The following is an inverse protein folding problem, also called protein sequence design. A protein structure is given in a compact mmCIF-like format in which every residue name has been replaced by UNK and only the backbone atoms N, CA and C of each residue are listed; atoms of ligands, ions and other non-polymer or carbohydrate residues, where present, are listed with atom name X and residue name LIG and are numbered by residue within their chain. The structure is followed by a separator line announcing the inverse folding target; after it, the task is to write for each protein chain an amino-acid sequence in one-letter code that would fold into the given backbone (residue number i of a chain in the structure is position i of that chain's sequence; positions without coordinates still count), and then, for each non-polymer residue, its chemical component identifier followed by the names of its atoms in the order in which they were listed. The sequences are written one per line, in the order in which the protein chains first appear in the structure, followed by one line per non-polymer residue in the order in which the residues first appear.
data_IF_135967017323
#
_entry.id   IF_135967017323
#
_cell.length_a   1.000
_cell.length_b   1.000
_cell.length_c   1.000
_cell.angle_alpha   90.00
_cell.angle_beta   90.00
_cell.angle_gamma   90.00
#
_symmetry.space_group_name_H-M   'P 1'
#
loop_
_entity.id
_entity.type
_entity.pdbx_description
1 polymer ?
#
# COMPACT_ATOMS: atom_id res chain seq x y z
N UNK A 1 12.43 -3.47 18.94
CA UNK A 1 12.70 -2.25 18.42
C UNK A 1 11.46 -1.69 18.61
N UNK A 2 10.64 -0.90 19.18
CA UNK A 2 9.22 0.04 18.74
C UNK A 2 9.07 0.82 17.69
N UNK A 3 8.37 0.14 16.88
CA UNK A 3 8.61 0.93 15.31
C UNK A 3 7.18 1.81 16.31
N UNK A 4 7.62 3.39 16.15
CA UNK A 4 7.17 4.41 16.32
C UNK A 4 6.07 5.08 14.97
N UNK A 5 4.55 4.39 14.95
CA UNK A 5 3.72 4.32 13.53
C UNK A 5 3.16 5.90 13.91
N UNK A 6 3.38 6.50 15.08
CA UNK A 6 2.60 7.77 15.37
C UNK A 6 3.45 9.53 15.86
N UNK A 7 5.11 9.03 15.70
CA UNK A 7 6.03 10.18 15.91
C UNK A 7 5.90 11.46 14.73
N UNK A 8 4.90 11.47 14.11
CA UNK A 8 4.40 12.36 12.72
C UNK A 8 4.39 14.07 13.00
N UNK A 9 4.18 14.16 14.32
CA UNK A 9 3.42 15.53 15.06
C UNK A 9 4.55 16.45 15.72
N UNK A 10 5.55 17.31 15.34
CA UNK A 10 6.43 18.25 15.82
C UNK A 10 7.58 18.96 14.82
N UNK A 11 6.74 19.87 13.70
CA UNK A 11 7.26 20.80 12.86
C UNK A 11 6.15 21.29 12.15
N UNK A 12 6.46 22.45 11.59
CA UNK A 12 5.08 22.80 10.88
C UNK A 12 5.42 21.98 9.41
N UNK A 13 3.92 21.13 9.12
CA UNK A 13 4.55 20.17 8.25
C UNK A 13 4.86 20.36 6.97
N UNK A 14 5.98 20.41 6.40
CA UNK A 14 5.61 20.60 4.94
C UNK A 14 4.82 19.92 3.75
N UNK A 15 3.85 18.91 4.60
CA UNK A 15 2.69 18.63 3.47
C UNK A 15 1.76 19.27 3.95
N UNK A 16 1.61 19.93 4.49
CA UNK A 16 0.56 20.54 5.29
C UNK A 16 0.17 22.49 3.74
N UNK A 17 1.31 22.64 3.04
CA UNK A 17 1.39 23.36 2.50
C UNK A 17 1.49 22.86 1.04
N UNK A 18 1.52 21.80 0.70
CA UNK A 18 1.55 20.86 -0.31
C UNK A 18 -0.34 20.40 -0.47
N UNK A 19 -0.63 20.81 0.57
CA UNK A 19 -2.21 19.75 -0.08
C UNK A 19 -3.11 21.15 0.87
N UNK A 20 -3.19 21.34 0.44
CA UNK A 20 -4.72 22.73 1.04
C UNK A 20 -6.09 22.44 0.90
N UNK A 21 -7.44 21.97 1.85
CA UNK A 21 -8.29 22.35 1.69
C UNK A 21 -9.00 22.51 -0.02
N UNK A 22 -8.58 23.69 -0.19
CA UNK A 22 -9.47 24.36 -1.53
C UNK A 22 -9.74 23.32 -3.13
N UNK A 23 -8.19 22.28 -2.57
CA UNK A 23 -8.28 20.99 -3.65
C UNK A 23 -8.88 19.57 -3.13
N UNK A 24 -9.39 19.15 -1.92
CA UNK A 24 -9.66 17.91 -1.57
C UNK A 24 -10.88 17.64 -2.04
N UNK A 25 -11.22 16.50 -2.16
CA UNK A 25 -12.42 15.73 -2.24
C UNK A 25 -11.85 14.07 -1.71
N UNK A 26 -12.71 14.09 -0.96
CA UNK A 26 -13.10 12.90 0.30
C UNK A 26 -13.07 11.84 -0.75
N UNK A 27 -12.01 10.65 -0.69
CA UNK A 27 -12.81 9.61 -1.69
C UNK A 27 -14.16 8.77 -0.64
N UNK A 28 -14.72 7.88 -2.22
CA UNK A 28 -16.10 7.56 -0.93
C UNK A 28 -15.40 6.29 -0.57
N UNK A 29 -16.30 5.83 0.73
CA UNK A 29 -15.98 4.66 1.23
C UNK A 29 -15.69 3.67 0.31
N UNK A 30 -15.73 3.51 -0.73
CA UNK A 30 -15.83 1.85 -1.12
C UNK A 30 -14.21 1.35 -1.33
N UNK A 31 -14.09 0.32 -0.88
CA UNK A 31 -12.56 -0.73 -1.14
C UNK A 31 -12.47 -0.66 -1.74
N UNK A 32 -10.91 -0.80 -2.29
CA UNK A 32 -9.86 -1.23 -3.34
C UNK A 32 -8.48 -1.45 -2.16
N UNK A 33 -7.94 -2.01 -3.31
CA UNK A 33 -6.12 -2.09 -3.07
C UNK A 33 -5.60 -1.55 -4.37
N UNK A 34 -4.59 -0.49 -3.36
CA UNK A 34 -4.31 -0.11 -1.82
C UNK A 34 -5.09 0.29 -1.06
N UNK A 35 -4.60 0.25 0.49
CA UNK A 35 -5.71 1.07 1.18
C UNK A 35 -5.58 2.15 1.15
N UNK A 36 -5.93 3.19 0.69
CA UNK A 36 -6.08 4.56 1.18
C UNK A 36 -7.05 5.04 2.46
N UNK A 37 -6.21 5.79 3.66
CA UNK A 37 -6.28 6.66 4.39
C UNK A 37 -6.44 7.59 4.42
N UNK A 38 -8.04 8.38 4.37
CA UNK A 38 -8.03 10.47 4.70
C UNK A 38 -6.38 10.81 5.47
N UNK A 39 -5.95 11.84 5.47
CA UNK A 39 -5.29 12.50 6.39
C UNK A 39 -5.89 13.91 6.87
N UNK A 40 -6.81 14.18 7.00
CA UNK A 40 -7.83 15.36 6.94
C UNK A 40 -7.93 15.66 8.20
N UNK A 41 -7.87 14.77 9.42
CA UNK A 41 -7.51 15.14 10.99
C UNK A 41 -6.27 15.82 11.02
N UNK A 42 -5.36 15.54 10.66
CA UNK A 42 -4.05 15.86 10.62
C UNK A 42 -3.65 17.20 9.96
N UNK A 43 -5.08 18.04 9.70
CA UNK A 43 -5.16 18.91 8.50
C UNK A 43 -3.73 19.07 7.44
N UNK A 44 -3.96 17.94 6.50
CA UNK A 44 -3.31 17.14 5.51
C UNK A 44 -4.32 16.97 4.34
N UNK A 45 -5.29 17.86 3.34
CA UNK A 45 -6.19 17.72 2.58
C UNK A 45 -5.65 16.65 1.27
N UNK A 46 -5.31 15.25 1.60
CA UNK A 46 -4.72 14.46 0.84
C UNK A 46 -5.24 12.70 1.75
N UNK A 47 -5.16 12.09 0.74
CA UNK A 47 -4.92 10.15 0.70
C UNK A 47 -4.02 9.70 0.82
N UNK A 48 -3.23 9.12 1.83
CA UNK A 48 -2.60 8.09 1.93
C UNK A 48 -2.20 6.67 1.96
N UNK A 49 -1.72 5.72 1.47
CA UNK A 49 -1.39 4.43 1.71
C UNK A 49 0.11 4.24 1.98
N UNK A 50 0.32 3.15 2.32
CA UNK A 50 1.35 2.14 2.24
C UNK A 50 1.46 1.09 2.18
N UNK A 51 1.96 0.16 1.11
CA UNK A 51 1.42 -1.02 1.00
C UNK A 51 3.05 -1.50 0.32
N UNK A 52 3.44 -3.14 0.72
CA UNK A 52 4.34 -3.84 0.22
C UNK A 52 4.07 -4.47 -1.16
N UNK A 53 5.23 -4.14 -1.96
CA UNK A 53 4.90 -4.29 -3.13
C UNK A 53 5.81 -5.16 -4.10
N UNK A 54 5.41 -6.03 -5.01
CA UNK A 54 6.40 -6.54 -6.32
C UNK A 54 7.05 -5.73 -7.36
N UNK A 55 7.78 -6.29 -7.71
CA UNK A 55 8.67 -4.96 -8.37
C UNK A 55 8.10 -4.45 -9.84
N UNK A 56 7.45 -5.59 -10.20
CA UNK A 56 6.86 -5.31 -11.86
C UNK A 56 5.56 -4.34 -10.64
N UNK A 57 5.15 -3.90 -9.65
CA UNK A 57 3.84 -3.41 -9.42
C UNK A 57 4.25 -1.77 -9.29
N UNK A 58 5.99 -1.15 -9.41
CA UNK A 58 6.46 -0.21 -9.08
C UNK A 58 6.95 0.31 -10.66
N UNK A 59 6.33 -0.55 -11.38
CA UNK A 59 6.90 0.25 -12.97
C UNK A 59 5.00 0.72 -13.40
N UNK A 60 4.07 -0.12 -12.82
CA UNK A 60 2.91 0.57 -12.42
C UNK A 60 2.55 1.66 -12.20
N UNK A 61 2.93 1.90 -10.97
CA UNK A 61 3.29 3.28 -10.58
C UNK A 61 3.88 4.16 -11.11
N UNK A 62 5.04 3.99 -11.72
CA UNK A 62 5.70 4.97 -12.23
C UNK A 62 4.89 5.44 -13.46
N UNK A 63 4.40 4.23 -14.38
CA UNK A 63 4.04 4.35 -15.56
C UNK A 63 2.44 5.44 -15.37
N UNK A 64 1.59 4.96 -14.01
CA UNK A 64 0.53 6.00 -13.89
C UNK A 64 0.77 7.53 -13.50
N UNK A 65 1.74 7.59 -12.75
CA UNK A 65 2.51 8.90 -12.42
C UNK A 65 2.96 9.88 -13.67
N UNK A 66 3.33 9.06 -14.73
CA UNK A 66 3.43 9.74 -16.29
C UNK A 66 2.64 9.93 -16.66
N UNK A 67 1.68 9.20 -16.82
CA UNK A 67 0.13 9.55 -17.07
C UNK A 67 -0.63 10.25 -16.69
N UNK A 68 -0.76 10.91 -15.39
CA UNK A 68 -1.50 11.13 -14.55
C UNK A 68 -0.95 13.08 -14.28
N UNK A 69 0.08 12.80 -14.28
CA UNK A 69 1.81 13.93 -14.00
C UNK A 69 1.67 14.47 -15.26
N UNK A 70 2.08 13.61 -16.41
CA UNK A 70 3.19 13.78 -17.36
C UNK A 70 4.67 14.14 -16.70
N UNK A 71 5.28 13.26 -16.25
CA UNK A 71 6.16 13.40 -15.59
C UNK A 71 6.83 11.40 -15.60
N UNK A 72 8.13 11.26 -16.25
CA UNK A 72 8.91 10.16 -16.05
C UNK A 72 9.36 10.31 -14.46
N UNK A 73 9.44 9.36 -14.00
CA UNK A 73 9.83 8.95 -12.48
C UNK A 73 10.37 7.74 -12.22
N UNK A 74 11.56 7.89 -11.02
CA UNK A 74 12.07 6.23 -10.59
C UNK A 74 11.68 6.37 -9.20
N UNK A 75 10.76 5.46 -8.79
CA UNK A 75 10.49 5.41 -7.17
C UNK A 75 11.55 4.84 -6.66
N UNK A 76 12.58 6.02 -5.86
CA UNK A 76 13.47 5.39 -5.10
C UNK A 76 13.50 5.79 -3.50
N UNK A 77 14.25 5.23 -2.26
CA UNK A 77 14.27 5.58 -0.97
C UNK A 77 13.96 7.53 -1.28
N UNK A 78 14.69 8.60 -1.74
CA UNK A 78 14.46 9.62 -2.16
C UNK A 78 12.88 10.05 -2.13
N UNK A 79 12.42 10.78 -0.91
CA UNK A 79 10.85 11.25 -1.53
C UNK A 79 10.95 12.61 -2.69
N UNK A 80 10.09 12.04 -3.40
CA UNK A 80 9.74 13.03 -4.20
C UNK A 80 8.46 13.56 -4.21
N UNK A 81 8.30 14.72 -5.15
CA UNK A 81 6.84 15.14 -5.42
C UNK A 81 6.93 15.74 -6.83
N UNK A 82 5.47 15.66 -6.99
CA UNK A 82 5.24 15.79 -8.72
C UNK A 82 3.81 16.55 -8.29
N UNK A 83 3.67 17.73 -9.39
CA UNK A 83 2.24 18.05 -9.53
C UNK A 83 1.95 18.36 -10.74
N UNK A 84 0.53 18.45 -10.81
CA UNK A 84 0.05 18.82 -12.30
C UNK A 84 -1.37 20.20 -11.51
N UNK A 85 -1.27 21.10 -12.12
CA UNK A 85 -2.27 21.86 -11.77
C UNK A 85 -2.70 22.11 -10.26
N UNK A 86 -3.87 21.48 -9.69
CA UNK A 86 -4.62 21.14 -8.90
C UNK A 86 -3.90 19.74 -7.57
N UNK A 87 -3.53 18.74 -9.02
CA UNK A 87 -2.91 17.54 -8.00
C UNK A 87 -1.47 17.53 -7.53
N UNK A 88 -1.24 16.80 -6.46
CA UNK A 88 0.26 16.73 -5.95
C UNK A 88 0.12 15.62 -5.34
N UNK A 89 1.49 14.77 -6.18
CA UNK A 89 1.78 13.48 -5.38
C UNK A 89 2.88 13.27 -4.66
N UNK A 90 3.11 12.83 -3.87
CA UNK A 90 4.68 12.38 -2.94
C UNK A 90 4.28 11.01 -2.72
N UNK A 91 5.81 10.63 -3.13
CA UNK A 91 6.14 9.50 -3.27
C UNK A 91 7.33 9.15 -2.98
N UNK A 92 7.76 7.59 -2.49
CA UNK A 92 8.87 6.89 -2.31
C UNK A 92 8.70 5.81 -1.73
N UNK A 93 9.73 4.85 -1.80
CA UNK A 93 9.63 3.72 -1.57
C UNK A 93 10.60 3.52 0.00
N UNK A 94 10.63 2.14 0.78
CA UNK A 94 11.95 1.88 1.75
C UNK A 94 11.80 0.19 1.23
N UNK A 95 13.29 -0.26 2.22
CA UNK A 95 12.45 -1.63 2.45
C UNK A 95 12.27 -2.21 4.00
N UNK A 96 11.62 -3.02 3.90
CA UNK A 96 11.19 -3.88 5.34
C UNK A 96 10.76 -5.15 5.11
N UNK A 97 11.30 -6.32 5.42
CA UNK A 97 11.17 -7.51 5.39
C UNK A 97 11.98 -8.33 3.94
N UNK A 98 12.90 -7.36 3.73
CA UNK A 98 13.77 -7.32 2.62
C UNK A 98 13.12 -7.07 1.57
N UNK A 99 11.36 -6.43 1.39
CA UNK A 99 10.61 -6.48 0.51
C UNK A 99 10.65 -4.87 -0.08
N UNK A 100 10.05 -4.36 -0.98
CA UNK A 100 10.11 -3.17 -1.38
C UNK A 100 8.59 -2.38 -0.86
N UNK A 101 8.34 -1.54 0.06
CA UNK A 101 7.50 -0.96 0.48
C UNK A 101 7.47 0.47 0.01
N UNK A 102 5.92 0.99 -0.54
CA UNK A 102 5.55 2.13 -1.44
C UNK A 102 4.74 2.88 -0.41
N UNK A 103 5.22 4.00 -0.27
CA UNK A 103 4.35 5.25 0.44
C UNK A 103 3.72 5.93 -0.79
N UNK A 104 2.62 7.00 -0.85
CA UNK A 104 1.70 7.52 -2.08
C UNK A 104 1.15 8.60 -0.72
N UNK A 105 0.86 9.62 -1.17
CA UNK A 105 0.49 10.58 -0.54
C UNK A 105 -0.50 11.71 -1.77
N UNK A 106 -1.82 11.96 -2.18
CA UNK A 106 -2.18 12.53 -3.19
C UNK A 106 -3.32 13.21 -2.52
N UNK A 107 -3.86 14.34 -3.45
CA UNK A 107 -5.31 14.54 -3.67
C UNK A 107 -5.68 14.41 -5.09
N UNK A 108 -5.57 13.19 -5.80
CA UNK A 108 -6.13 13.41 -6.92
C UNK A 108 -6.82 11.91 -6.51
N UNK A 109 -7.96 11.99 -6.73
CA UNK A 109 -8.75 10.54 -6.60
C UNK A 109 -9.02 9.56 -7.87
N UNK A 110 -8.80 10.13 -8.97
CA UNK A 110 -8.75 9.63 -10.34
C UNK A 110 -7.50 9.07 -10.51
N UNK A 111 -6.10 9.02 -10.36
CA UNK A 111 -5.04 8.50 -9.88
C UNK A 111 -5.46 7.19 -8.84
N UNK A 112 -5.92 7.47 -7.72
CA UNK A 112 -5.96 6.84 -6.72
C UNK A 112 -7.49 5.59 -7.30
N UNK A 113 -8.34 5.95 -8.09
CA UNK A 113 -9.27 5.12 -8.57
C UNK A 113 -7.99 4.23 -9.59
N UNK A 114 -7.78 4.62 -10.31
CA UNK A 114 -7.40 3.79 -11.60
C UNK A 114 -5.66 2.97 -10.71
N UNK A 115 -5.03 3.66 -9.46
CA UNK A 115 -4.51 2.42 -8.97
C UNK A 115 -5.04 1.29 -8.54
N UNK A 116 -6.27 1.30 -7.83
CA UNK A 116 -6.71 0.08 -7.07
C UNK A 116 -7.13 -1.13 -8.39
N UNK A 117 -7.63 -0.01 -9.33
CA UNK A 117 -7.89 -1.01 -10.76
C UNK A 117 -6.65 -2.09 -11.18
N UNK A 118 -5.60 -1.63 -11.28
CA UNK A 118 -4.66 -2.14 -11.70
C UNK A 118 -4.05 -3.40 -10.95
N UNK A 119 -4.88 -3.73 -9.97
CA UNK A 119 -4.82 -5.29 -9.11
C UNK A 119 -3.70 -5.62 -8.35
N UNK A 120 -3.06 -4.31 -8.28
CA UNK A 120 -1.58 -4.60 -7.21
C UNK A 120 -1.79 -5.85 -6.47
N UNK A 121 -0.51 -6.32 -6.38
CA UNK A 121 -0.29 -7.72 -4.99
C UNK A 121 0.64 -7.43 -4.62
N UNK A 122 0.88 -7.49 -3.52
CA UNK A 122 2.10 -7.67 -2.18
C UNK A 122 2.63 -9.09 -2.76
N UNK A 123 4.04 -9.13 -2.53
CA UNK A 123 4.82 -10.60 -2.34
C UNK A 123 4.01 -11.84 -1.68
N UNK A 124 4.04 -12.96 -2.08
CA UNK A 124 3.79 -13.78 -1.33
C UNK A 124 4.26 -14.14 0.02
N UNK A 125 3.68 -14.81 1.21
CA UNK A 125 3.55 -14.75 2.62
C UNK A 125 5.36 -15.93 2.21
N UNK A 126 5.35 -16.36 1.52
CA UNK A 126 6.59 -17.31 1.46
C UNK A 126 7.66 -16.96 0.74
N UNK A 127 7.82 -15.95 0.04
CA UNK A 127 8.34 -15.19 -0.06
C UNK A 127 9.01 -13.95 0.90
N UNK A 128 8.52 -13.59 1.35
CA UNK A 128 8.78 -13.03 2.92
C UNK A 128 9.25 -13.72 3.64
N UNK A 129 8.67 -14.70 4.28
CA UNK A 129 9.30 -15.77 5.13
C UNK A 129 9.14 -16.98 4.71
N UNK A 130 10.26 -17.48 3.78
CA UNK A 130 10.88 -18.48 3.33
C UNK A 130 11.26 -19.54 4.20
N UNK A 131 11.61 -18.87 5.32
CA UNK A 131 11.97 -20.39 6.30
C UNK A 131 10.32 -20.40 7.26
N UNK A 132 9.48 -19.96 6.99
CA UNK A 132 8.53 -20.15 8.15
C UNK A 132 7.33 -21.08 7.55
N UNK A 133 7.01 -21.81 8.17
CA UNK A 133 5.57 -23.09 7.91
C UNK A 133 4.50 -22.12 8.39
N UNK A 134 3.78 -21.46 7.81
CA UNK A 134 2.04 -21.15 8.09
C UNK A 134 1.39 -21.95 8.49
N UNK A 135 1.47 -22.98 7.87
CA UNK A 135 0.13 -24.60 8.49
C UNK A 135 0.44 -24.77 9.80
N UNK A 136 1.85 -24.49 10.48
CA UNK A 136 2.05 -25.05 11.96
C UNK A 136 1.86 -23.85 13.22
N UNK A 137 1.60 -22.72 12.29
CA UNK A 137 1.21 -21.56 13.40
C UNK A 137 0.18 -21.50 13.88
N UNK A 138 -0.14 -21.91 14.95
CA UNK A 138 -1.23 -21.56 15.91
C UNK A 138 -2.09 -20.14 15.83
N UNK A 139 -0.94 -19.62 16.07
CA UNK A 139 -1.37 -17.65 15.85
C UNK A 139 -0.11 -17.01 15.32
N UNK A 140 -0.03 -16.27 14.23
CA UNK A 140 0.70 -15.23 13.81
C UNK A 140 1.25 -14.72 15.51
N UNK A 141 2.78 -14.17 15.09
CA UNK A 141 3.07 -13.66 16.93
C UNK A 141 4.45 -12.68 16.30
N UNK A 142 4.89 -11.44 16.84
CA UNK A 142 5.86 -10.45 16.61
C UNK A 142 5.80 -10.02 14.95
N UNK A 143 7.32 -10.49 14.12
CA UNK A 143 7.22 -9.81 12.77
C UNK A 143 6.13 -10.19 12.08
N UNK A 144 5.68 -11.41 12.10
CA UNK A 144 4.98 -11.84 11.18
C UNK A 144 3.38 -11.61 11.36
N UNK A 145 3.13 -11.77 13.07
CA UNK A 145 1.83 -11.04 12.82
C UNK A 145 1.83 -9.26 12.44
N UNK A 146 2.83 -8.52 12.63
CA UNK A 146 3.04 -7.40 12.37
C UNK A 146 2.72 -6.91 10.64
N UNK A 147 3.75 -7.69 10.32
CA UNK A 147 3.84 -7.78 8.71
C UNK A 147 2.19 -8.42 8.05
N UNK A 148 1.40 -9.28 8.63
CA UNK A 148 0.12 -9.96 8.27
C UNK A 148 -0.94 -8.11 8.03
N UNK A 149 -0.65 -8.06 9.57
CA UNK A 149 -2.19 -6.73 9.90
C UNK A 149 -1.73 -5.57 9.23
N UNK A 150 0.06 -5.29 8.81
CA UNK A 150 -0.04 -3.72 7.68
C UNK A 150 0.10 -4.19 6.27
N UNK A 151 0.26 -5.15 6.23
CA UNK A 151 0.88 -4.88 4.49
C UNK A 151 0.25 -6.16 3.87
N UNK A 152 -0.05 -7.29 4.98
CA UNK A 152 -0.91 -8.16 3.72
C UNK A 152 -2.60 -8.88 3.82
N UNK A 153 -3.15 -8.16 4.84
CA UNK A 153 -4.24 -8.43 5.30
C UNK A 153 -5.19 -7.27 4.15
N UNK A 154 -4.53 -5.58 4.17
CA UNK A 154 -5.52 -5.01 3.68
C UNK A 154 -5.16 -5.56 2.03
N UNK A 155 -4.78 -6.07 1.56
CA UNK A 155 -4.67 -6.78 0.07
C UNK A 155 -5.91 -8.11 0.28
N UNK A 156 -5.37 -8.97 1.02
CA UNK A 156 -6.76 -10.15 1.64
C UNK A 156 -8.23 -9.84 1.31
N UNK A 157 -8.13 -8.41 2.20
CA UNK A 157 -9.29 -7.91 3.06
C UNK A 157 -10.38 -7.55 1.44
N UNK A 158 -9.28 -6.75 1.10
CA UNK A 158 -10.53 -6.45 -0.72
C UNK A 158 -10.37 -7.34 -1.23
N UNK A 159 -10.09 -8.61 -1.55
CA UNK A 159 -10.56 -9.50 -2.34
C UNK A 159 -11.76 -9.55 -2.08
N UNK A 160 -12.52 -10.12 -3.21
CA UNK A 160 -13.83 -11.03 -2.84
C UNK A 160 -14.15 -12.54 -2.88
N UNK A 161 -15.02 -12.93 -2.57
CA UNK A 161 -14.86 -14.78 -2.28
C UNK A 161 -14.04 -15.42 -3.79
N UNK A 162 -14.77 -15.08 -5.40
CA UNK A 162 -14.08 -15.54 -6.06
C UNK A 162 -12.81 -14.91 -6.14
N UNK A 163 -12.14 -13.78 -6.14
CA UNK A 163 -10.89 -13.27 -6.21
C UNK A 163 -9.95 -14.20 -5.09
N UNK A 164 -10.21 -14.37 -4.10
CA UNK A 164 -9.48 -15.29 -3.45
C UNK A 164 -9.48 -16.73 -3.53
N UNK A 165 -10.33 -16.98 -4.20
CA UNK A 165 -9.81 -18.64 -5.08
C UNK A 165 -8.89 -18.51 -6.23
N UNK A 166 -9.35 -17.49 -7.02
CA UNK A 166 -8.55 -17.07 -7.83
C UNK A 166 -6.93 -16.88 -8.01
N UNK A 167 -6.97 -16.46 -6.69
CA UNK A 167 -5.84 -15.96 -6.07
C UNK A 167 -4.95 -17.36 -5.66
N UNK A 168 -5.52 -18.16 -4.78
CA UNK A 168 -5.46 -19.27 -4.84
C UNK A 168 -4.91 -20.33 -5.50
N UNK A 169 -5.86 -20.46 -6.58
CA UNK A 169 -5.50 -21.54 -7.77
C UNK A 169 -4.10 -20.98 -8.64
N UNK A 170 -3.91 -19.92 -8.80
CA UNK A 170 -2.65 -19.19 -9.23
C UNK A 170 -1.46 -19.04 -8.79
N UNK A 171 -1.57 -19.49 -6.98
CA UNK A 171 -0.48 -18.67 -6.74
C UNK A 171 0.27 -20.13 -6.16
N UNK A 172 1.96 -19.76 -5.65
CA UNK A 172 2.61 -21.48 -5.74
C UNK A 172 2.71 -21.74 -4.50
N UNK A 173 1.86 -21.15 -3.06
CA UNK A 173 1.42 -21.46 -2.00
C UNK A 173 1.45 -23.00 -1.83
N UNK A 174 2.28 -23.21 -0.81
CA UNK A 174 1.99 -24.45 0.05
C UNK A 174 0.58 -24.71 0.89
N UNK A 175 0.35 -26.19 0.47
CA UNK A 175 -0.97 -26.31 1.13
C UNK A 175 -1.09 -25.78 2.57
N UNK A 176 -0.30 -25.57 3.31
CA UNK A 176 0.06 -25.12 4.75
C UNK A 176 -0.25 -23.69 4.78
N UNK A 177 0.05 -22.91 3.97
CA UNK A 177 -0.18 -21.79 3.32
C UNK A 177 -1.29 -21.08 3.02
N UNK A 178 -2.03 -21.59 2.32
CA UNK A 178 -3.50 -22.22 1.62
C UNK A 178 -4.45 -22.44 2.69
N UNK A 179 -4.05 -22.99 3.20
CA UNK A 179 -5.06 -23.97 4.41
C UNK A 179 -5.13 -22.62 5.62
N UNK A 180 -3.75 -22.19 5.82
CA UNK A 180 -4.32 -20.91 6.93
C UNK A 180 -4.71 -19.46 6.29
N UNK A 181 -4.75 -19.29 4.95
CA UNK A 181 -4.74 -18.12 4.28
C UNK A 181 -7.27 -18.12 4.53
N UNK A 182 -7.37 -19.48 4.10
CA UNK A 182 -8.31 -20.25 4.55
C UNK A 182 -9.41 -19.57 5.27
N UNK A 183 -8.77 -20.02 6.75
CA UNK A 183 -9.03 -19.83 8.01
C UNK A 183 -9.00 -18.55 8.48
N UNK A 184 -8.48 -17.50 8.20
CA UNK A 184 -8.16 -16.08 8.29
C UNK A 184 -9.34 -15.35 7.73
N UNK A 185 -9.83 -14.75 8.19
CA UNK A 185 -11.01 -13.80 7.62
C UNK A 185 -10.63 -12.41 8.35
#
# INVERSE_FOLDING_TARGET
MKINLFNLFRKKNKLQDDFPYAQFMALPEEGGYPLFSSLEKSNIYAHSTCFMIKPEGILVIEHLIDLFFHREVKISEVKEKVSDHNKVLVFYKFKEFEQDIVRLITNDNEFINCLCEKGIEPPEPECVFPDKDFGTYGSLQGDMEFWWNVYWKPFWDSLREEERKQYLERSNLSIGTIEFLKHRR
#
